data_IF_823883502607
#
_entry.id   IF_823883502607
#
_cell.length_a   1.000
_cell.length_b   1.000
_cell.length_c   1.000
_cell.angle_alpha   90.00
_cell.angle_beta   90.00
_cell.angle_gamma   90.00
#
_symmetry.space_group_name_H-M   'P 1'
#
loop_
_entity.id
_entity.type
_entity.pdbx_description
1 polymer ?
#
# COMPACT_ATOMS: atom_id res chain seq x y z
N UNK A 1 3.71 -9.26 -0.24
CA UNK A 1 4.97 -9.34 -0.67
C UNK A 1 5.99 -8.69 -1.37
N UNK A 2 5.08 -7.65 -1.58
CA UNK A 2 6.09 -6.38 -2.77
C UNK A 2 6.98 -5.37 -1.94
N UNK A 3 7.11 -5.88 -0.25
CA UNK A 3 7.95 -5.15 0.47
C UNK A 3 7.19 -3.79 0.61
N UNK A 4 5.79 -3.09 0.78
CA UNK A 4 5.08 -2.38 0.77
C UNK A 4 5.38 -1.59 2.33
N UNK A 5 5.05 -2.52 3.21
CA UNK A 5 5.12 -2.44 4.63
C UNK A 5 6.56 -1.91 5.30
N UNK A 6 7.91 -2.41 4.66
CA UNK A 6 8.88 -2.31 4.90
C UNK A 6 9.73 -0.91 4.43
N UNK A 7 9.24 -0.27 3.16
CA UNK A 7 9.23 0.75 2.30
C UNK A 7 8.89 1.82 3.05
N UNK A 8 7.17 1.68 3.66
CA UNK A 8 6.91 2.42 4.70
C UNK A 8 7.07 3.28 5.69
N UNK A 9 7.73 2.05 5.99
CA UNK A 9 8.82 2.30 7.42
C UNK A 9 10.17 3.72 7.04
N UNK A 10 10.83 2.65 6.15
CA UNK A 10 12.56 3.45 5.78
C UNK A 10 11.85 5.07 5.08
N UNK A 11 10.47 4.88 4.84
CA UNK A 11 10.29 6.69 4.44
C UNK A 11 9.95 7.48 5.38
N UNK A 12 9.14 7.11 6.70
CA UNK A 12 8.51 7.63 7.55
C UNK A 12 8.77 8.56 8.03
N UNK A 13 10.22 8.72 8.39
CA UNK A 13 10.89 9.57 8.74
C UNK A 13 11.13 10.60 7.91
N UNK A 14 11.44 10.66 6.51
CA UNK A 14 11.76 11.87 5.25
C UNK A 14 10.33 12.19 5.67
N UNK A 15 9.31 11.35 5.19
CA UNK A 15 7.45 12.50 5.27
C UNK A 15 7.62 13.27 6.25
N UNK A 16 8.11 12.73 7.65
CA UNK A 16 7.65 13.61 9.04
C UNK A 16 8.51 14.63 8.84
N UNK A 17 9.58 14.70 8.65
CA UNK A 17 10.38 15.55 8.16
C UNK A 17 10.01 16.59 7.36
N UNK A 18 9.59 16.13 6.46
CA UNK A 18 10.00 17.31 4.99
C UNK A 18 8.18 18.08 5.20
N UNK A 19 7.39 16.69 5.94
CA UNK A 19 5.68 17.41 5.45
C UNK A 19 4.87 17.42 6.86
N UNK A 20 5.37 17.17 8.06
CA UNK A 20 4.70 17.15 9.33
C UNK A 20 4.64 16.06 10.07
N UNK A 21 4.07 15.83 10.90
CA UNK A 21 3.50 14.53 12.00
C UNK A 21 2.94 13.34 11.13
N UNK A 22 3.62 12.11 11.00
CA UNK A 22 3.29 11.26 9.70
C UNK A 22 2.71 10.03 10.65
N UNK A 23 1.80 8.97 9.96
CA UNK A 23 1.17 8.10 10.92
C UNK A 23 1.38 6.70 9.89
N UNK A 24 1.80 5.34 9.72
CA UNK A 24 1.97 4.89 8.99
C UNK A 24 0.65 3.67 9.91
N UNK A 25 -0.32 3.26 8.34
CA UNK A 25 -1.28 2.31 8.41
C UNK A 25 -0.80 1.37 7.72
N UNK A 26 -0.86 -0.26 8.22
CA UNK A 26 -0.93 -1.15 7.51
C UNK A 26 -1.72 -1.85 7.40
N UNK A 27 -2.76 -2.16 6.26
CA UNK A 27 -3.98 -3.00 6.05
C UNK A 27 -4.19 -4.55 6.48
N UNK A 28 -2.79 -5.06 6.69
CA UNK A 28 -2.84 -6.51 7.54
C UNK A 28 -3.05 -6.07 9.43
N UNK A 29 -2.29 -5.00 9.91
CA UNK A 29 -2.66 -4.81 11.26
C UNK A 29 -4.35 -4.07 11.80
N UNK A 30 -4.72 -3.54 10.24
CA UNK A 30 -6.25 -2.96 10.41
C UNK A 30 -7.04 -4.23 10.46
N UNK A 31 -6.72 -5.45 9.54
CA UNK A 31 -7.64 -6.33 10.31
C UNK A 31 -7.49 -7.46 11.03
N UNK A 32 -5.91 -7.31 11.54
CA UNK A 32 -6.15 -7.79 13.02
C UNK A 32 -6.66 -7.44 14.39
N UNK A 33 -6.49 -5.93 13.84
CA UNK A 33 -7.30 -5.36 15.37
C UNK A 33 -8.58 -5.53 15.04
N UNK A 34 -9.56 -5.73 14.07
CA UNK A 34 -11.11 -5.57 13.96
C UNK A 34 -10.90 -7.36 13.52
N UNK A 35 -10.30 -7.96 13.82
CA UNK A 35 -10.37 -9.53 13.59
C UNK A 35 -11.72 -9.55 12.25
N UNK A 36 -10.26 -9.44 11.31
CA UNK A 36 -11.53 -9.25 9.68
C UNK A 36 -10.91 -10.25 9.35
N UNK A 37 -11.74 -11.55 8.89
CA UNK A 37 -11.39 -12.55 8.46
C UNK A 37 -11.98 -12.74 6.89
N UNK A 38 -12.64 -12.02 6.33
CA UNK A 38 -13.37 -11.97 5.33
C UNK A 38 -12.22 -11.60 4.26
N UNK A 39 -12.27 -12.30 3.31
CA UNK A 39 -11.45 -11.88 2.29
C UNK A 39 -12.07 -12.20 0.23
N UNK A 40 -13.56 -11.94 0.46
CA UNK A 40 -13.52 -11.65 -0.71
C UNK A 40 -13.79 -10.68 -1.50
N UNK A 41 -14.41 -10.19 -2.77
CA UNK A 41 -14.20 -8.57 -3.52
C UNK A 41 -14.82 -7.64 -3.26
N UNK A 42 -16.39 -8.26 -2.92
CA UNK A 42 -16.92 -7.17 -1.90
C UNK A 42 -16.67 -6.70 -0.80
N UNK A 43 -16.44 -7.39 0.31
CA UNK A 43 -15.69 -7.49 1.39
C UNK A 43 -14.15 -6.15 1.82
N UNK A 44 -13.55 -6.87 0.49
CA UNK A 44 -12.53 -6.28 0.13
C UNK A 44 -12.75 -4.98 -0.38
N UNK A 45 -13.72 -4.59 -1.12
CA UNK A 45 -14.46 -3.08 -1.03
C UNK A 45 -15.00 -2.61 -0.19
N UNK A 46 -16.01 -3.23 0.24
CA UNK A 46 -16.20 -2.55 1.93
C UNK A 46 -14.86 -1.73 2.72
N UNK A 47 -13.87 -2.50 3.14
CA UNK A 47 -13.20 -2.04 3.57
C UNK A 47 -12.21 -1.15 3.44
N UNK A 48 -11.89 -1.36 2.38
CA UNK A 48 -10.91 -0.04 1.81
C UNK A 48 -11.92 1.04 1.67
N UNK A 49 -13.26 1.60 1.79
CA UNK A 49 -13.92 2.19 1.44
C UNK A 49 -13.67 2.71 3.18
N UNK A 50 -14.20 1.84 3.99
CA UNK A 50 -13.75 2.40 5.78
C UNK A 50 -11.87 2.88 5.53
N UNK A 51 -11.45 2.28 4.94
CA UNK A 51 -9.69 2.52 5.28
C UNK A 51 -9.41 3.56 4.79
N UNK A 52 -10.10 4.11 3.29
CA UNK A 52 -10.31 6.02 2.80
C UNK A 52 -10.85 6.53 4.26
N UNK A 53 -11.74 6.55 4.92
CA UNK A 53 -12.52 6.94 5.39
C UNK A 53 -11.77 7.61 6.59
N UNK A 54 -10.90 6.54 7.07
CA UNK A 54 -10.43 6.70 8.16
C UNK A 54 -9.02 7.78 7.75
N UNK A 55 -8.03 7.58 6.73
CA UNK A 55 -7.37 8.11 6.03
C UNK A 55 -7.43 9.85 6.35
N UNK A 56 -8.97 9.58 5.81
CA UNK A 56 -9.29 11.08 5.48
C UNK A 56 -9.30 11.83 6.85
N UNK A 57 -9.90 10.94 7.91
CA UNK A 57 -10.40 11.64 9.39
C UNK A 57 -8.99 12.01 9.50
N UNK A 58 -8.15 11.22 9.50
CA UNK A 58 -6.53 11.55 10.24
C UNK A 58 -5.97 12.69 9.16
N UNK A 59 -5.92 12.86 7.78
CA UNK A 59 -5.55 14.03 7.10
C UNK A 59 -5.97 14.97 7.30
N UNK A 60 -7.37 14.88 7.78
CA UNK A 60 -8.14 16.11 8.21
C UNK A 60 -7.78 17.13 9.45
N UNK A 61 -7.20 16.40 10.31
CA UNK A 61 -6.61 17.07 11.45
C UNK A 61 -4.94 17.00 10.88
N UNK A 62 -4.64 17.46 9.79
CA UNK A 62 -3.42 18.05 9.61
C UNK A 62 -1.88 17.16 9.85
N UNK A 63 -2.15 15.70 9.57
CA UNK A 63 -1.36 14.24 10.06
C UNK A 63 -1.16 13.57 8.66
N UNK A 64 0.09 13.60 8.54
CA UNK A 64 0.17 12.89 6.97
C UNK A 64 -0.46 11.32 7.55
N UNK A 65 -0.19 10.26 6.21
CA UNK A 65 -0.64 9.12 6.30
C UNK A 65 -0.18 7.94 5.43
N UNK A 66 0.54 6.79 5.61
CA UNK A 66 1.26 6.47 5.17
C UNK A 66 0.68 5.08 4.86
N UNK A 67 -0.20 4.72 3.69
CA UNK A 67 -0.95 3.79 3.99
C UNK A 67 -0.92 2.32 2.94
N UNK A 68 -0.48 1.51 3.66
CA UNK A 68 0.49 0.08 3.40
C UNK A 68 -0.77 -0.81 2.85
N UNK A 69 -0.94 -0.80 1.85
CA UNK A 69 -2.30 -1.94 1.62
C UNK A 69 -2.39 -2.60 0.08
N UNK A 70 -2.78 -3.80 -0.01
CA UNK A 70 -2.80 -4.29 -1.14
C UNK A 70 -3.70 -3.68 -1.90
N UNK A 71 -4.04 -1.97 -2.51
CA UNK A 71 -5.14 -1.46 -2.99
C UNK A 71 -5.47 -1.79 -4.36
N UNK A 72 -5.44 -3.27 -4.77
CA UNK A 72 -5.76 -3.41 -6.30
C UNK A 72 -7.12 -3.00 -6.82
N UNK A 73 -7.88 -2.59 -6.60
CA UNK A 73 -8.78 -2.20 -7.07
C UNK A 73 -9.61 -0.46 -7.04
N UNK A 74 -9.54 -0.22 -8.86
CA UNK A 74 -9.82 0.75 -9.52
C UNK A 74 -11.01 2.11 -9.02
N UNK A 75 -11.40 1.45 -8.53
CA UNK A 75 -12.75 2.40 -7.86
C UNK A 75 -12.22 2.34 -6.69
N UNK A 76 -11.28 2.01 -5.51
CA UNK A 76 -11.32 2.60 -4.23
C UNK A 76 -10.03 3.49 -5.01
N UNK A 77 -9.01 3.26 -5.82
CA UNK A 77 -8.54 4.84 -6.09
C UNK A 77 -8.95 5.62 -6.51
N UNK A 78 -10.32 5.68 -7.09
CA UNK A 78 -10.54 6.96 -8.09
C UNK A 78 -10.91 7.68 -6.33
N UNK A 79 -11.99 7.24 -5.96
CA UNK A 79 -12.70 7.61 -4.70
C UNK A 79 -11.50 7.96 -3.83
N UNK A 80 -10.32 7.19 -3.30
CA UNK A 80 -9.48 8.37 -2.17
C UNK A 80 -8.98 9.41 -3.24
N UNK A 81 -8.70 9.63 -4.17
CA UNK A 81 -7.98 10.85 -4.97
C UNK A 81 -9.50 11.77 -5.39
N UNK A 82 -10.63 11.18 -4.97
CA UNK A 82 -11.61 12.17 -5.16
C UNK A 82 -11.61 12.99 -3.71
N UNK A 83 -11.88 12.40 -2.68
CA UNK A 83 -12.02 12.75 -1.18
C UNK A 83 -10.86 12.80 -0.27
N UNK A 84 -9.39 12.57 -0.85
CA UNK A 84 -8.48 12.76 0.23
C UNK A 84 -7.41 13.76 -0.93
N UNK A 85 -7.35 15.26 -0.38
CA UNK A 85 -6.64 16.27 -0.66
C UNK A 85 -5.53 15.53 -0.65
N UNK A 86 -4.67 16.33 -1.23
CA UNK A 86 -3.01 16.21 -1.65
C UNK A 86 -2.35 14.37 -1.59
N UNK A 87 -3.74 13.34 -2.35
CA UNK A 87 -3.06 11.92 -2.52
C UNK A 87 -2.54 11.78 -3.59
N UNK A 88 -1.67 10.28 -2.75
CA UNK A 88 -0.08 10.37 -3.52
C UNK A 88 -0.25 8.77 -3.91
N UNK A 89 -0.21 8.31 -5.65
CA UNK A 89 -0.50 6.64 -5.26
C UNK A 89 0.36 6.79 -5.88
N UNK A 90 1.35 5.64 -4.98
CA UNK A 90 2.37 4.66 -5.08
C UNK A 90 2.58 3.50 -5.86
N UNK A 91 2.86 2.76 -6.44
CA UNK A 91 2.93 1.33 -7.01
C UNK A 91 4.01 0.91 -6.97
N UNK A 92 3.88 0.04 -6.06
CA UNK A 92 5.25 -0.87 -5.72
C UNK A 92 4.88 -2.16 -6.56
N UNK A 93 5.65 -1.66 -7.94
CA UNK A 93 5.51 -3.04 -8.66
C UNK A 93 6.27 -4.47 -8.73
N UNK A 94 6.24 -5.89 -8.46
CA UNK A 94 6.75 -6.72 -8.28
C UNK A 94 5.69 -7.72 -8.70
N UNK A 95 7.04 -8.79 -9.91
CA UNK A 95 6.68 -9.87 -10.36
C UNK A 95 5.82 -11.19 -9.60
N UNK A 96 5.13 -11.56 -9.42
CA UNK A 96 4.30 -12.62 -8.27
C UNK A 96 4.93 -13.89 -8.34
N UNK A 97 5.48 -14.16 -9.50
CA UNK A 97 6.38 -14.97 -8.97
C UNK A 97 7.82 -15.16 -8.29
N UNK A 98 8.30 -13.77 -8.41
CA UNK A 98 9.29 -13.50 -7.80
C UNK A 98 8.59 -13.69 -6.03
N UNK A 99 7.87 -12.73 -6.31
CA UNK A 99 6.75 -12.35 -4.73
C UNK A 99 6.95 -14.15 -3.67
N UNK A 100 6.60 -15.13 -5.07
CA UNK A 100 6.22 -16.47 -4.38
C UNK A 100 7.44 -16.78 -3.87
N UNK A 101 8.36 -16.94 -5.23
CA UNK A 101 10.12 -17.23 -4.56
C UNK A 101 10.84 -16.76 -3.38
N UNK A 102 10.74 -15.60 -3.35
CA UNK A 102 11.16 -14.59 -1.95
C UNK A 102 10.34 -15.27 -1.00
N UNK A 103 9.78 -16.01 -0.75
CA UNK A 103 8.47 -16.12 0.33
C UNK A 103 9.07 -15.79 1.81
N UNK A 104 8.42 -14.48 2.35
CA UNK A 104 8.93 -14.63 4.16
C UNK A 104 6.94 -15.09 4.72
N UNK A 105 6.28 -14.98 3.96
CA UNK A 105 5.15 -14.96 4.34
C UNK A 105 4.44 -16.01 4.25
N UNK A 106 3.78 -17.14 5.44
CA UNK A 106 3.43 -18.29 5.27
C UNK A 106 1.90 -18.16 4.66
N UNK A 107 1.35 -17.13 4.48
CA UNK A 107 0.15 -17.37 3.43
C UNK A 107 -0.07 -17.93 1.90
N UNK A 108 1.66 -18.02 1.68
CA UNK A 108 1.90 -18.40 0.30
C UNK A 108 1.88 -19.73 0.33
N UNK A 109 2.35 -20.79 1.47
CA UNK A 109 2.46 -22.04 1.77
C UNK A 109 1.17 -22.96 2.01
N UNK A 110 0.33 -22.19 2.73
CA UNK A 110 -1.09 -23.22 2.73
C UNK A 110 -2.30 -23.15 1.65
N UNK A 111 -2.46 -24.23 1.31
CA UNK A 111 -3.41 -24.29 0.01
C UNK A 111 -4.66 -24.22 0.45
N UNK A 112 -5.42 -23.53 1.75
CA UNK A 112 -6.54 -23.37 1.85
C UNK A 112 -6.62 -21.86 2.80
N UNK A 113 -5.77 -21.03 2.50
CA UNK A 113 -5.79 -19.72 2.68
C UNK A 113 -6.40 -18.65 1.82
N UNK A 114 -7.83 -18.20 1.86
CA UNK A 114 -8.73 -16.96 1.44
C UNK A 114 -8.42 -16.37 0.44
N UNK A 115 -9.19 -16.16 -0.63
CA UNK A 115 -8.79 -15.07 -1.85
C UNK A 115 -7.36 -14.47 -2.21
N UNK A 116 -6.36 -14.95 -2.55
CA UNK A 116 -5.01 -14.15 -2.72
C UNK A 116 -5.00 -13.36 -3.98
N UNK A 117 -4.61 -12.28 -3.84
CA UNK A 117 -3.97 -11.24 -4.86
C UNK A 117 -3.34 -12.29 -6.13
N UNK A 118 -3.82 -12.05 -7.30
CA UNK A 118 -2.89 -12.98 -8.50
C UNK A 118 -3.07 -14.50 -8.56
N UNK A 119 -3.71 -14.82 -7.59
CA UNK A 119 -4.32 -16.10 -7.57
C UNK A 119 -5.26 -16.65 -7.42
N UNK A 120 -6.28 -15.74 -6.72
CA UNK A 120 -7.58 -16.26 -6.55
C UNK A 120 -8.49 -14.93 -7.18
N UNK A 121 -7.93 -13.51 -7.08
CA UNK A 121 -8.62 -12.46 -7.64
C UNK A 121 -7.67 -11.70 -8.22
N UNK A 122 -8.21 -11.83 -9.68
CA UNK A 122 -7.41 -10.46 -10.55
C UNK A 122 -7.08 -9.31 -9.97
N UNK A 123 -6.15 -8.72 -9.94
CA UNK A 123 -5.92 -7.67 -9.96
C UNK A 123 -5.76 -6.48 -10.62
N UNK A 124 -6.43 -5.65 -10.54
CA UNK A 124 -6.68 -3.96 -11.09
C UNK A 124 -5.48 -3.34 -11.29
N UNK A 125 -4.26 -4.16 -11.48
CA UNK A 125 -3.43 -2.28 -11.62
C UNK A 125 -3.30 -1.06 -11.92
N UNK A 126 -2.83 -0.38 -11.10
CA UNK A 126 -3.29 0.78 -11.66
C UNK A 126 -2.30 1.52 -12.52
N UNK A 127 -3.46 2.19 -13.41
CA UNK A 127 -2.49 2.51 -14.71
C UNK A 127 -1.91 3.77 -15.13
N UNK A 128 -1.93 4.80 -14.44
CA UNK A 128 -1.47 6.11 -14.26
C UNK A 128 -1.34 6.31 -12.75
N UNK A 129 -0.21 5.61 -11.81
CA UNK A 129 -0.03 6.09 -10.81
C UNK A 129 0.87 7.50 -10.56
N UNK A 130 0.87 8.19 -9.41
CA UNK A 130 1.51 8.70 -9.28
C UNK A 130 3.18 8.54 -9.42
N UNK A 131 3.22 7.95 -8.66
CA UNK A 131 4.90 7.33 -8.78
C UNK A 131 5.14 5.31 -8.57
N UNK A 132 5.72 5.40 -9.62
CA UNK A 132 6.39 3.55 -9.72
C UNK A 132 7.20 3.35 -9.35
N UNK A 133 7.47 2.76 -8.22
CA UNK A 133 8.75 1.78 -7.62
C UNK A 133 8.64 0.34 -8.33
N UNK A 134 9.74 -0.68 -8.97
CA UNK A 134 9.81 -1.45 -9.34
C UNK A 134 10.98 -2.28 -8.30
N UNK A 135 10.26 -3.76 -7.46
CA UNK A 135 11.07 -4.11 -6.21
C UNK A 135 11.02 -5.50 -7.24
N UNK A 136 12.32 -5.49 -8.39
CA UNK A 136 12.48 -6.72 -8.53
C UNK A 136 13.46 -7.98 -7.68
N UNK A 137 13.44 -7.47 -6.37
CA UNK A 137 14.51 -8.28 -5.31
C UNK A 137 15.61 -8.60 -5.64
N UNK A 138 16.57 -7.57 -6.39
CA UNK A 138 17.99 -7.69 -6.88
C UNK A 138 18.45 -6.79 -5.97
N UNK A 139 17.77 -5.71 -5.60
CA UNK A 139 18.31 -4.43 -5.16
C UNK A 139 17.82 -4.20 -3.56
N UNK A 140 18.60 -3.61 -2.40
CA UNK A 140 18.08 -3.62 -1.23
C UNK A 140 16.89 -2.63 -1.11
N UNK A 141 15.74 -2.95 -0.28
CA UNK A 141 14.24 -2.00 0.29
C UNK A 141 15.32 -0.90 0.53
N UNK A 142 16.34 -0.15 1.27
CA UNK A 142 16.47 0.57 1.63
C UNK A 142 17.11 1.44 0.17
N UNK A 143 17.69 1.13 -0.41
CA UNK A 143 17.78 2.09 -2.21
C UNK A 143 16.67 2.37 -2.70
N UNK A 144 15.04 1.01 -2.52
CA UNK A 144 14.07 1.59 -3.44
C UNK A 144 13.92 2.35 -2.79
N UNK A 145 13.39 2.31 -1.20
CA UNK A 145 13.14 3.91 -0.48
C UNK A 145 13.40 5.51 -0.90
N UNK A 146 14.93 5.17 -0.93
CA UNK A 146 15.69 6.66 -1.24
C UNK A 146 15.09 6.65 -2.52
N UNK A 147 15.32 5.71 -3.68
CA UNK A 147 14.43 6.31 -4.65
C UNK A 147 13.46 6.66 -4.91
N UNK A 148 11.89 6.50 -3.89
CA UNK A 148 10.86 7.30 -3.77
C UNK A 148 10.74 8.11 -3.22
N UNK A 149 12.14 8.69 -2.04
CA UNK A 149 12.37 9.77 -1.37
C UNK A 149 12.71 10.82 -2.60
N UNK A 150 13.44 10.35 -3.67
CA UNK A 150 13.84 11.64 -4.86
C UNK A 150 12.57 11.76 -5.45
N UNK A 151 11.85 10.76 -5.82
CA UNK A 151 10.35 10.85 -6.69
C UNK A 151 9.65 12.04 -5.96
N UNK A 152 9.19 11.22 -4.73
CA UNK A 152 7.95 12.19 -3.92
C UNK A 152 8.81 13.63 -3.82
N UNK A 153 10.16 13.71 -3.56
CA UNK A 153 10.83 15.51 -3.74
C UNK A 153 10.15 15.78 -4.87
N UNK A 154 10.60 15.42 -6.24
CA UNK A 154 10.28 16.03 -7.76
C UNK A 154 8.97 16.25 -7.52
N UNK A 155 7.70 15.61 -6.96
CA UNK A 155 6.62 15.80 -7.36
C UNK A 155 6.01 16.80 -6.58
N UNK A 156 6.76 17.54 -4.91
CA UNK A 156 6.50 18.70 -4.16
C UNK A 156 7.26 19.68 -4.48
N UNK A 157 8.29 19.53 -5.27
CA UNK A 157 9.04 20.86 -5.34
C UNK A 157 8.47 21.26 -6.88
#
# INVERSE_FOLDING_TARGET
GSGKTEISKLIKKFISHKFGKTLIINGDDIRDIFDIKKYDREDRLKLGKKYTLLAKHITDQNINVIFAVAGLFDDLRKYNRKIINNYVEIFIKSDLARIVSHKKKPLYKKKNVGKIWGINLKPEFPKKPDITIENDFTIPLKRLANNLKKEIEKKFN
#
